data_IF_887369136096
#
_entry.id   IF_887369136096
#
_cell.length_a   1.000
_cell.length_b   1.000
_cell.length_c   1.000
_cell.angle_alpha   90.00
_cell.angle_beta   90.00
_cell.angle_gamma   90.00
#
_symmetry.space_group_name_H-M   'P 1'
#
loop_
_entity.id
_entity.type
_entity.pdbx_description
1 polymer ?
#
# COMPACT_ATOMS: atom_id res chain seq x y z
N UNK A 1 27.04 -55.36 -4.40
CA UNK A 1 26.34 -55.13 -3.42
C UNK A 1 24.72 -55.60 -3.87
N UNK A 2 24.22 -55.40 -2.35
CA UNK A 2 22.64 -56.26 -2.67
C UNK A 2 21.95 -55.13 -3.28
N UNK A 3 20.56 -55.64 -4.19
CA UNK A 3 20.13 -54.61 -5.07
C UNK A 3 19.00 -53.86 -4.60
N UNK A 4 18.86 -54.51 -3.13
CA UNK A 4 18.18 -52.99 -2.48
C UNK A 4 18.81 -52.21 -2.98
N UNK A 5 19.61 -52.03 -2.67
CA UNK A 5 20.84 -50.87 -2.36
C UNK A 5 20.30 -49.70 -4.08
N UNK A 6 20.42 -51.15 -5.07
CA UNK A 6 20.16 -50.14 -6.03
C UNK A 6 19.10 -49.49 -6.29
N UNK A 7 17.80 -50.10 -6.36
CA UNK A 7 16.79 -49.93 -6.23
C UNK A 7 16.88 -48.50 -5.21
N UNK A 8 17.20 -48.70 -4.12
CA UNK A 8 16.73 -47.39 -2.90
C UNK A 8 17.65 -45.75 -4.28
N UNK A 9 18.41 -46.24 -4.57
CA UNK A 9 19.24 -45.29 -5.63
C UNK A 9 18.51 -44.68 -6.49
N UNK A 10 17.91 -45.57 -7.05
CA UNK A 10 17.06 -45.15 -8.59
C UNK A 10 15.34 -44.43 -7.88
N UNK A 11 15.04 -45.24 -6.66
CA UNK A 11 13.82 -44.64 -6.33
C UNK A 11 14.13 -42.97 -6.12
N UNK A 12 15.46 -42.99 -5.43
CA UNK A 12 15.68 -41.11 -4.79
C UNK A 12 15.98 -39.91 -5.81
N UNK A 13 16.50 -41.13 -7.32
CA UNK A 13 16.58 -39.85 -8.01
C UNK A 13 15.20 -39.64 -8.80
N UNK A 14 14.23 -40.45 -8.86
CA UNK A 14 12.69 -39.40 -9.37
C UNK A 14 11.85 -38.69 -9.12
N UNK A 15 12.45 -38.11 -7.80
CA UNK A 15 12.01 -37.47 -6.73
C UNK A 15 12.43 -35.67 -7.77
N UNK A 16 11.06 -35.21 -8.18
CA UNK A 16 11.78 -33.84 -8.42
C UNK A 16 11.65 -32.81 -7.69
N UNK A 17 12.77 -32.00 -7.82
CA UNK A 17 13.62 -30.88 -7.50
C UNK A 17 12.52 -30.40 -6.81
N UNK A 18 11.97 -29.91 -5.86
CA UNK A 18 11.29 -28.60 -5.25
C UNK A 18 12.05 -27.97 -5.91
N UNK A 19 11.77 -27.23 -6.51
CA UNK A 19 12.23 -26.18 -6.89
C UNK A 19 11.36 -24.78 -6.55
N UNK A 20 11.48 -24.43 -4.87
CA UNK A 20 11.00 -23.30 -4.46
C UNK A 20 11.29 -21.84 -5.33
N UNK A 21 10.53 -21.52 -6.40
CA UNK A 21 10.65 -20.52 -6.95
C UNK A 21 10.36 -19.17 -6.15
N UNK A 22 11.66 -18.37 -5.89
CA UNK A 22 11.35 -16.76 -5.49
C UNK A 22 10.36 -16.06 -6.26
N UNK A 23 8.52 -16.10 -5.48
CA UNK A 23 8.20 -15.03 -5.87
C UNK A 23 8.33 -13.63 -5.34
N UNK A 24 8.48 -12.72 -6.75
CA UNK A 24 8.46 -11.36 -5.83
C UNK A 24 7.36 -10.90 -5.41
N UNK A 25 6.65 -10.73 -4.07
CA UNK A 25 5.86 -10.06 -3.59
C UNK A 25 5.73 -8.47 -3.86
N UNK A 26 6.75 -8.11 -3.67
CA UNK A 26 6.70 -6.47 -3.67
C UNK A 26 8.20 -5.73 -3.65
N UNK A 27 8.52 -4.84 -3.98
CA UNK A 27 9.93 -3.92 -3.91
C UNK A 27 9.88 -2.78 -3.16
N UNK A 28 10.92 -2.04 -2.55
CA UNK A 28 11.29 -1.18 -2.05
C UNK A 28 11.75 -0.14 -2.96
N UNK A 29 10.86 0.85 -3.21
CA UNK A 29 11.18 2.16 -4.35
C UNK A 29 12.11 3.38 -3.29
N UNK A 30 12.38 3.45 -2.30
CA UNK A 30 12.93 4.68 -1.69
C UNK A 30 12.79 3.94 -0.27
N UNK A 31 13.73 4.34 0.75
CA UNK A 31 14.15 4.15 2.27
C UNK A 31 14.47 5.55 2.79
N UNK A 32 13.53 5.99 3.42
CA UNK A 32 13.68 7.40 4.05
C UNK A 32 14.22 6.85 5.90
N UNK A 33 14.88 7.41 5.90
CA UNK A 33 16.19 7.28 7.38
C UNK A 33 16.07 5.18 7.65
N UNK A 34 15.07 4.13 8.00
CA UNK A 34 14.81 3.11 8.48
C UNK A 34 13.83 2.80 7.94
N UNK A 35 12.87 3.16 7.26
CA UNK A 35 11.59 2.88 6.94
C UNK A 35 11.42 3.06 5.22
N UNK A 36 10.80 2.17 4.53
CA UNK A 36 10.93 1.82 3.70
C UNK A 36 9.24 2.67 2.70
N UNK A 37 9.46 2.89 1.54
CA UNK A 37 7.98 2.78 0.61
C UNK A 37 8.37 2.15 -0.31
N UNK A 38 7.40 0.85 -0.48
CA UNK A 38 7.18 0.20 -1.27
C UNK A 38 6.36 0.19 -2.55
N UNK A 39 6.86 -0.41 -3.74
CA UNK A 39 6.34 -0.35 -4.66
C UNK A 39 4.72 0.15 -5.17
N UNK A 40 3.94 -1.13 -4.30
CA UNK A 40 2.41 -1.37 -3.49
C UNK A 40 2.30 -0.04 -3.18
N UNK A 41 2.79 0.86 -2.34
CA UNK A 41 2.51 1.88 -1.45
C UNK A 41 2.35 2.69 -2.51
N UNK A 42 3.56 3.25 -3.38
CA UNK A 42 3.71 4.09 -4.29
C UNK A 42 2.81 3.62 -5.23
N UNK A 43 2.57 2.72 -5.78
CA UNK A 43 1.27 2.43 -7.10
C UNK A 43 -0.19 3.05 -6.43
N UNK A 44 -0.35 2.83 -5.04
CA UNK A 44 -1.71 2.70 -4.79
C UNK A 44 -2.12 4.34 -4.19
N UNK A 45 -1.02 4.69 -3.80
CA UNK A 45 -1.30 6.26 -3.55
C UNK A 45 -1.35 6.79 -5.01
N UNK A 46 -0.56 6.55 -5.94
CA UNK A 46 -0.57 7.46 -7.39
C UNK A 46 -1.99 6.70 -7.72
N UNK A 47 -2.37 5.55 -7.77
CA UNK A 47 -4.00 5.64 -8.60
C UNK A 47 -4.54 6.29 -7.70
N UNK A 48 -4.47 6.52 -6.10
CA UNK A 48 -5.84 7.21 -5.93
C UNK A 48 -5.86 8.88 -5.83
N UNK A 49 -4.84 9.35 -6.01
CA UNK A 49 -4.47 10.71 -6.02
C UNK A 49 -5.28 11.15 -7.58
N UNK A 50 -4.61 9.87 -8.65
CA UNK A 50 -5.23 10.46 -10.22
C UNK A 50 -6.07 9.72 -10.44
N UNK A 51 -7.39 9.29 -9.00
CA UNK A 51 -8.67 8.49 -8.98
C UNK A 51 -9.25 9.21 -10.02
N UNK A 52 -9.68 10.66 -10.16
CA UNK A 52 -10.64 11.18 -11.45
C UNK A 52 -10.09 11.00 -12.71
N UNK A 53 -8.54 10.93 -12.57
CA UNK A 53 -8.34 11.25 -14.28
C UNK A 53 -7.88 10.01 -14.96
N UNK A 54 -7.71 9.05 -14.55
CA UNK A 54 -8.14 7.89 -14.94
C UNK A 54 -8.60 6.39 -14.70
N UNK A 55 -10.12 6.80 -14.10
CA UNK A 55 -10.89 6.37 -14.19
C UNK A 55 -11.92 6.25 -15.42
N UNK A 56 -11.49 6.64 -16.40
CA UNK A 56 -12.22 6.52 -17.89
C UNK A 56 -11.46 6.10 -18.67
N UNK A 57 -10.02 5.97 -18.48
CA UNK A 57 -8.87 5.21 -19.34
C UNK A 57 -9.10 4.14 -19.50
N UNK A 58 -8.90 3.64 -21.03
CA UNK A 58 -8.29 2.11 -21.41
C UNK A 58 -7.08 1.92 -20.11
N UNK A 59 -6.44 0.41 -19.75
CA UNK A 59 -6.00 0.21 -18.98
C UNK A 59 -4.21 0.54 -19.37
N UNK A 60 -3.84 0.10 -20.57
CA UNK A 60 -2.68 0.92 -21.27
C UNK A 60 -2.22 2.30 -20.79
N UNK A 61 -3.51 3.17 -21.14
CA UNK A 61 -3.23 4.40 -20.92
C UNK A 61 -3.41 5.07 -19.35
N UNK A 62 -3.86 4.27 -18.61
CA UNK A 62 -3.96 4.42 -17.06
C UNK A 62 -1.98 4.17 -16.36
N UNK A 63 -1.67 3.11 -16.72
CA UNK A 63 -0.58 2.48 -16.44
C UNK A 63 0.51 3.62 -16.49
N UNK A 64 0.56 3.77 -17.86
CA UNK A 64 1.41 5.13 -18.86
C UNK A 64 1.49 6.27 -17.91
N UNK A 65 0.26 7.23 -17.46
CA UNK A 65 -0.68 8.15 -16.32
C UNK A 65 0.22 7.73 -14.96
N UNK A 66 0.17 6.74 -14.80
CA UNK A 66 0.43 6.42 -13.36
C UNK A 66 1.78 6.44 -13.29
N UNK A 67 2.76 5.83 -14.07
CA UNK A 67 4.17 5.57 -14.44
C UNK A 67 5.06 7.36 -14.24
N UNK A 68 4.26 7.81 -15.32
CA UNK A 68 4.38 9.12 -15.24
C UNK A 68 4.11 10.37 -14.00
N UNK A 69 3.42 9.97 -13.78
CA UNK A 69 3.27 10.71 -12.00
C UNK A 69 3.64 9.92 -10.87
N UNK A 70 4.28 8.65 -10.95
CA UNK A 70 5.01 7.97 -9.84
C UNK A 70 6.16 8.85 -9.25
N UNK A 71 7.09 9.52 -10.09
CA UNK A 71 7.91 10.54 -9.27
C UNK A 71 7.69 11.46 -8.49
N UNK A 72 6.48 11.93 -8.93
CA UNK A 72 6.20 13.31 -8.24
C UNK A 72 5.42 12.80 -6.39
N UNK A 73 4.35 12.09 -7.40
CA UNK A 73 3.91 11.07 -5.51
C UNK A 73 5.08 10.70 -4.55
N UNK A 74 6.38 10.51 -5.30
CA UNK A 74 7.26 9.31 -4.40
C UNK A 74 8.09 10.70 -3.56
N UNK A 75 8.06 11.78 -4.44
CA UNK A 75 8.50 12.73 -3.34
C UNK A 75 7.82 13.54 -2.29
N UNK A 76 6.74 13.66 -2.79
CA UNK A 76 5.44 13.93 -1.82
C UNK A 76 5.39 12.66 -0.60
N UNK A 77 5.35 11.67 -0.85
CA UNK A 77 5.16 10.25 -0.23
C UNK A 77 6.76 10.41 0.84
N UNK A 78 7.89 11.25 0.52
CA UNK A 78 9.15 10.83 1.05
C UNK A 78 9.08 12.54 2.60
N UNK A 79 8.66 13.29 1.90
CA UNK A 79 8.27 14.51 2.57
C UNK A 79 7.07 14.37 3.60
N UNK A 80 6.19 13.92 3.06
CA UNK A 80 5.36 13.15 4.50
C UNK A 80 5.95 12.59 5.64
N UNK A 81 6.44 11.61 4.56
CA UNK A 81 7.47 10.88 5.80
C UNK A 81 8.39 11.36 6.67
N UNK A 82 8.75 12.40 6.56
CA UNK A 82 10.16 12.82 7.05
C UNK A 82 9.22 13.76 7.90
N UNK A 83 8.36 14.67 7.78
CA UNK A 83 7.21 15.41 8.25
C UNK A 83 6.85 14.88 9.54
N UNK A 84 6.11 13.30 9.40
CA UNK A 84 5.64 12.82 10.21
C UNK A 84 6.40 12.44 10.85
N UNK A 85 8.11 11.83 10.99
CA UNK A 85 8.57 11.80 11.83
C UNK A 85 9.50 13.13 12.84
N UNK A 86 9.73 13.44 12.29
CA UNK A 86 9.99 15.14 13.12
C UNK A 86 8.71 15.63 13.74
N UNK A 87 7.51 15.44 13.28
CA UNK A 87 6.28 15.76 14.52
C UNK A 87 5.99 14.47 15.84
N UNK A 88 6.67 13.13 15.29
CA UNK A 88 6.70 12.31 16.36
C UNK A 88 8.24 12.06 17.08
N UNK A 89 9.45 12.69 16.65
CA UNK A 89 10.24 13.47 17.77
C UNK A 89 9.88 14.65 18.56
N UNK A 90 9.25 15.43 18.01
CA UNK A 90 8.75 16.60 18.73
C UNK A 90 7.83 16.07 20.02
N UNK A 91 7.28 14.86 20.05
CA UNK A 91 5.76 14.96 20.88
C UNK A 91 4.96 15.03 20.08
N UNK A 92 4.82 15.44 18.87
CA UNK A 92 3.48 15.72 18.05
C UNK A 92 2.51 14.21 18.03
N UNK A 93 1.50 13.95 18.01
CA UNK A 93 0.93 12.66 17.92
C UNK A 93 -0.49 13.49 17.36
N UNK A 94 -1.30 12.56 16.84
CA UNK A 94 -2.73 12.79 16.09
C UNK A 94 -3.02 11.58 16.91
N UNK A 95 -4.17 12.15 17.54
CA UNK A 95 -4.91 11.07 18.90
C UNK A 95 -6.22 10.33 17.62
N UNK A 96 -5.87 9.95 18.05
CA UNK A 96 -7.37 8.77 17.46
C UNK A 96 -8.87 9.31 17.45
N UNK A 97 -9.08 10.20 18.34
CA UNK A 97 -10.11 11.30 18.43
C UNK A 97 -10.55 12.37 17.33
N UNK A 98 -8.91 12.65 17.22
CA UNK A 98 -9.08 13.75 16.20
C UNK A 98 -9.15 13.26 14.87
N UNK A 99 -8.56 11.60 14.47
CA UNK A 99 -9.16 11.72 13.11
C UNK A 99 -10.26 11.26 12.83
N UNK A 100 -11.11 10.42 13.94
CA UNK A 100 -12.59 10.26 14.70
C UNK A 100 -13.74 12.10 13.97
N UNK A 101 -13.04 12.60 14.28
CA UNK A 101 -13.70 13.90 14.41
C UNK A 101 -14.17 14.46 13.02
N UNK A 102 -12.27 14.56 12.12
CA UNK A 102 -12.19 14.45 10.82
C UNK A 102 -12.78 13.67 9.54
N UNK A 103 -13.22 12.65 10.48
CA UNK A 103 -14.10 11.69 9.71
C UNK A 103 -15.51 11.76 9.28
N UNK A 104 -15.99 12.33 10.73
CA UNK A 104 -17.53 13.12 10.92
C UNK A 104 -17.29 14.55 10.75
N UNK A 105 -16.72 15.01 10.24
CA UNK A 105 -16.57 16.48 9.46
C UNK A 105 -16.53 15.80 7.62
N UNK A 106 -15.79 15.23 7.21
CA UNK A 106 -15.56 14.86 5.90
C UNK A 106 -17.33 14.24 5.66
N UNK A 107 -17.48 13.19 6.14
CA UNK A 107 -19.13 12.33 6.17
C UNK A 107 -19.88 13.84 6.69
N UNK A 108 -20.10 14.63 7.53
CA UNK A 108 -21.28 15.59 7.34
C UNK A 108 -20.72 16.66 6.22
N UNK A 109 -19.87 17.03 5.54
CA UNK A 109 -19.58 17.65 4.34
C UNK A 109 -19.90 17.38 3.22
N UNK A 110 -20.53 15.58 2.87
CA UNK A 110 -20.85 14.70 1.86
C UNK A 110 -22.36 14.40 2.00
N UNK A 111 -22.66 15.12 3.26
CA UNK A 111 -24.66 14.94 3.58
C UNK A 111 -24.65 13.61 4.08
N UNK A 112 -23.44 12.75 4.55
CA UNK A 112 -23.34 11.24 5.38
C UNK A 112 -23.32 11.33 6.97
N UNK A 113 -24.29 10.26 6.73
CA UNK A 113 -23.70 9.67 8.58
C UNK A 113 -22.30 9.30 8.39
N UNK A 114 -21.69 9.01 9.65
CA UNK A 114 -20.19 8.50 9.90
C UNK A 114 -20.45 6.74 9.00
N UNK A 115 -21.61 6.02 9.63
CA UNK A 115 -22.12 4.77 8.88
C UNK A 115 -22.27 4.85 7.74
N UNK A 116 -22.65 5.46 6.98
CA UNK A 116 -23.01 5.66 5.29
C UNK A 116 -21.46 5.86 4.59
N UNK A 117 -20.57 6.87 4.98
CA UNK A 117 -19.31 6.95 4.53
C UNK A 117 -18.58 6.10 4.84
N UNK A 118 -18.41 5.35 5.84
CA UNK A 118 -17.96 3.99 5.73
C UNK A 118 -17.90 2.92 4.75
N UNK A 119 -19.17 3.24 4.82
CA UNK A 119 -19.70 2.00 4.02
C UNK A 119 -19.22 2.38 2.42
N UNK A 120 -19.23 3.39 2.18
CA UNK A 120 -19.01 4.63 0.38
C UNK A 120 -17.20 3.97 0.67
N UNK A 121 -16.70 4.11 1.33
CA UNK A 121 -15.11 3.75 1.22
C UNK A 121 -15.29 2.36 0.86
N UNK A 122 -15.42 1.49 1.67
CA UNK A 122 -15.77 -0.01 1.17
C UNK A 122 -16.08 -0.53 0.21
N UNK A 123 -16.93 0.56 -0.66
CA UNK A 123 -17.70 0.15 -2.20
C UNK A 123 -16.85 0.49 -2.91
N UNK A 124 -16.18 1.43 -2.74
CA UNK A 124 -14.88 1.83 -2.76
C UNK A 124 -13.70 1.36 -3.80
N UNK A 125 -13.67 0.03 -2.84
CA UNK A 125 -12.58 -0.71 -2.58
C UNK A 125 -10.97 -0.02 -1.25
N UNK A 126 -11.74 1.20 -0.48
CA UNK A 126 -10.68 1.60 0.63
C UNK A 126 -11.18 1.08 1.44
N UNK A 127 -10.16 0.55 2.55
CA UNK A 127 -10.31 0.19 3.70
C UNK A 127 -10.16 1.16 4.64
N UNK A 128 -11.06 1.54 5.99
CA UNK A 128 -11.02 2.17 6.46
C UNK A 128 -9.76 2.42 7.69
N UNK A 129 -8.78 1.41 8.07
CA UNK A 129 -7.30 1.68 8.22
C UNK A 129 -6.66 2.47 6.91
N UNK A 130 -6.70 2.02 5.89
CA UNK A 130 -5.75 2.70 5.04
C UNK A 130 -6.35 4.59 5.13
N UNK A 131 -7.59 4.70 5.01
CA UNK A 131 -8.41 5.90 5.44
C UNK A 131 -7.98 6.52 6.36
N UNK A 132 -7.96 6.40 7.50
CA UNK A 132 -7.62 6.45 8.69
C UNK A 132 -5.64 7.38 9.02
N UNK A 133 -5.16 6.27 7.90
CA UNK A 133 -3.85 6.81 8.04
C UNK A 133 -3.48 7.95 7.43
N UNK A 134 -4.29 8.13 5.79
CA UNK A 134 -4.73 9.24 5.32
C UNK A 134 -4.58 10.31 6.01
N UNK A 135 -5.83 10.28 6.57
CA UNK A 135 -6.25 11.45 7.75
C UNK A 135 -5.72 11.63 8.68
N UNK A 136 -4.81 10.60 9.01
CA UNK A 136 -3.44 10.79 10.51
C UNK A 136 -2.55 11.55 9.63
N UNK A 137 -1.82 11.51 8.09
CA UNK A 137 -1.25 11.95 7.71
C UNK A 137 -1.29 13.80 7.39
N UNK A 138 -2.88 13.95 6.82
CA UNK A 138 -2.98 15.16 6.62
C UNK A 138 -3.54 15.69 8.03
N UNK A 139 -3.68 15.80 9.24
CA UNK A 139 -3.86 16.62 10.56
C UNK A 139 -2.55 16.72 11.18
N UNK A 140 -1.13 16.24 10.33
CA UNK A 140 -0.09 16.36 11.02
C UNK A 140 0.39 17.62 10.31
#
# INVERSE_FOLDING_TARGET
MKPKLVIAILLALMLPPNIYGATLIDRVVAVVDDEPITWSELYERTSFELSDQIQNLPPEQKKQVIEKYQLEVLKKMIDEMIISREAHKAGVYVKDSEVEEAMKEIAKRNNLSLDQFQKVLRQRGVSLKYYRNILRQQIL
#
